data_IF_868810899559
#
_entry.id   IF_868810899559
#
_cell.length_a   1.000
_cell.length_b   1.000
_cell.length_c   1.000
_cell.angle_alpha   90.00
_cell.angle_beta   90.00
_cell.angle_gamma   90.00
#
_symmetry.space_group_name_H-M   'P 1'
#
loop_
_entity.id
_entity.type
_entity.pdbx_description
1 polymer ?
#
# COMPACT_ATOMS: atom_id res chain seq x y z
N UNK A 1 -4.40 17.86 -7.62
CA UNK A 1 -3.66 16.28 -7.09
C UNK A 1 -2.92 16.01 -8.19
N UNK A 2 -1.33 15.70 -7.97
CA UNK A 2 -0.88 15.18 -9.52
C UNK A 2 -0.95 13.49 -9.37
N UNK A 3 -2.06 12.85 -9.46
CA UNK A 3 -2.81 11.47 -8.71
C UNK A 3 -1.16 10.63 -10.17
N UNK A 4 -0.44 10.99 -11.06
CA UNK A 4 0.14 10.41 -11.91
C UNK A 4 1.89 10.44 -11.49
N UNK A 5 2.03 11.73 -10.92
CA UNK A 5 3.10 11.24 -9.50
C UNK A 5 3.19 10.66 -8.72
N UNK A 6 1.92 10.75 -7.94
CA UNK A 6 2.06 10.01 -6.69
C UNK A 6 2.35 8.18 -7.26
N UNK A 7 1.26 8.19 -8.13
CA UNK A 7 0.98 6.39 -8.69
C UNK A 7 2.70 6.36 -9.22
N UNK A 8 2.92 7.04 -9.90
CA UNK A 8 4.88 6.75 -10.65
C UNK A 8 5.69 6.75 -9.41
N UNK A 9 5.62 7.52 -8.34
CA UNK A 9 6.49 7.76 -7.05
C UNK A 9 6.14 6.05 -6.72
N UNK A 10 5.29 6.13 -6.18
CA UNK A 10 4.49 4.85 -5.49
C UNK A 10 5.06 3.58 -6.21
N UNK A 11 4.85 3.62 -7.49
CA UNK A 11 5.40 2.40 -8.42
C UNK A 11 7.05 2.15 -8.39
N UNK A 12 7.93 3.18 -8.51
CA UNK A 12 9.22 3.11 -8.54
C UNK A 12 9.51 2.80 -6.73
N UNK A 13 8.98 3.65 -6.07
CA UNK A 13 9.34 2.69 -5.03
C UNK A 13 9.34 1.58 -4.34
N UNK A 14 8.05 1.10 -4.86
CA UNK A 14 7.54 -0.13 -4.64
C UNK A 14 8.76 -1.28 -5.85
N UNK A 15 8.88 -1.02 -6.99
CA UNK A 15 9.34 -1.61 -7.80
C UNK A 15 11.47 -1.95 -7.23
N UNK A 16 11.95 -0.32 -6.32
CA UNK A 16 12.74 -0.65 -5.93
C UNK A 16 12.82 -1.55 -4.14
N UNK A 17 12.02 -1.59 -3.52
CA UNK A 17 12.08 -2.11 -2.33
C UNK A 17 11.08 -3.41 -2.56
N UNK A 18 11.32 -4.45 -3.75
CA UNK A 18 10.61 -5.67 -3.42
C UNK A 18 10.45 -7.02 -2.39
N UNK A 19 11.51 -6.59 -1.50
CA UNK A 19 11.98 -7.34 -0.79
C UNK A 19 12.02 -7.13 1.17
N UNK A 20 10.63 -6.02 1.10
CA UNK A 20 10.32 -5.34 2.40
C UNK A 20 9.42 -6.01 3.12
N UNK A 21 9.77 -7.01 4.11
CA UNK A 21 8.64 -7.42 5.00
C UNK A 21 7.44 -7.03 5.39
N UNK A 22 7.36 -5.33 5.15
CA UNK A 22 5.89 -4.65 5.60
C UNK A 22 5.95 -3.68 4.21
N UNK A 23 4.85 -4.30 3.39
CA UNK A 23 4.68 -3.80 2.34
C UNK A 23 4.30 -2.01 3.06
N UNK A 24 3.00 -2.05 3.52
CA UNK A 24 2.29 -0.63 4.41
C UNK A 24 3.40 0.61 4.12
N UNK A 25 4.18 -0.33 5.54
CA UNK A 25 4.83 0.71 6.09
C UNK A 25 6.07 1.74 4.74
N UNK A 26 6.28 1.32 3.87
CA UNK A 26 7.01 1.91 2.37
C UNK A 26 6.24 2.43 1.84
N UNK A 27 4.96 1.92 1.42
CA UNK A 27 3.95 3.26 0.99
C UNK A 27 3.57 3.99 1.87
N UNK A 28 3.62 4.00 3.15
CA UNK A 28 3.47 5.48 3.97
C UNK A 28 4.90 5.99 3.89
N UNK A 29 5.75 5.75 4.35
CA UNK A 29 7.17 6.54 3.53
C UNK A 29 7.14 7.13 2.55
N UNK A 30 6.50 6.67 1.16
CA UNK A 30 6.44 7.13 0.28
C UNK A 30 5.08 8.35 -0.12
N UNK A 31 4.61 7.79 0.74
CA UNK A 31 3.25 9.01 0.35
C UNK A 31 3.63 9.88 1.22
N UNK A 32 3.96 10.09 2.54
CA UNK A 32 4.69 11.17 3.62
C UNK A 32 5.47 12.05 2.94
N UNK A 33 6.59 11.41 2.17
CA UNK A 33 7.80 12.07 0.52
C UNK A 33 6.55 12.75 -0.19
N UNK A 34 5.77 12.75 -0.81
CA UNK A 34 5.01 12.88 -1.48
C UNK A 34 3.89 14.60 -0.64
N UNK A 35 4.66 15.49 -0.28
CA UNK A 35 3.91 17.04 0.19
C UNK A 35 2.32 17.28 -0.21
N UNK A 36 1.91 16.70 -1.69
CA UNK A 36 0.51 16.69 -2.35
C UNK A 36 -0.56 15.75 -1.22
N UNK A 37 0.28 14.71 -0.39
CA UNK A 37 -1.09 13.68 -0.57
C UNK A 37 -1.44 14.34 1.62
N UNK A 38 -0.93 15.38 2.07
CA UNK A 38 -1.19 15.96 3.37
C UNK A 38 -0.55 14.97 4.61
N UNK A 39 -0.92 15.37 5.76
CA UNK A 39 -1.13 14.04 7.17
C UNK A 39 -1.57 12.97 6.84
N UNK A 40 -0.99 11.59 7.11
CA UNK A 40 -1.64 10.71 7.64
C UNK A 40 -2.43 10.99 8.32
N UNK A 41 -3.57 10.65 8.11
CA UNK A 41 -5.13 10.40 8.96
C UNK A 41 -5.47 8.77 9.59
N UNK A 42 -5.04 8.13 8.91
CA UNK A 42 -5.33 6.67 9.67
C UNK A 42 -5.40 5.86 8.36
N UNK A 43 -5.24 3.85 8.80
CA UNK A 43 -5.73 3.19 7.71
C UNK A 43 -6.56 2.50 8.10
N UNK A 44 -7.75 1.98 7.63
CA UNK A 44 -9.08 0.88 7.52
C UNK A 44 -8.47 -0.51 6.58
N UNK A 45 -8.63 -1.07 7.32
CA UNK A 45 -9.11 -2.74 6.77
C UNK A 45 -10.19 -2.26 5.98
N UNK A 46 -10.17 -2.67 4.68
CA UNK A 46 -11.10 -2.79 4.00
C UNK A 46 -11.66 -4.17 3.43
N UNK A 47 -11.07 -5.19 3.98
CA UNK A 47 -11.79 -6.38 3.81
C UNK A 47 -9.65 -7.08 3.67
N UNK A 48 -10.81 -8.21 4.15
CA UNK A 48 -9.52 -9.54 4.10
C UNK A 48 -10.12 -10.85 3.23
N UNK A 49 -9.43 -11.38 2.07
CA UNK A 49 -9.55 -12.55 1.75
C UNK A 49 -8.41 -13.46 1.37
N UNK A 50 -8.63 -14.85 1.45
CA UNK A 50 -8.11 -16.24 1.75
C UNK A 50 -8.03 -16.49 0.35
N UNK A 51 -7.05 -16.16 -0.72
CA UNK A 51 -6.53 -16.70 -1.87
C UNK A 51 -6.11 -18.34 -2.28
N UNK A 52 -5.62 -18.42 -1.13
CA UNK A 52 -4.81 -20.47 -1.04
C UNK A 52 -4.41 -20.59 0.17
N UNK A 53 -4.87 -21.57 0.99
CA UNK A 53 -4.16 -21.94 2.05
C UNK A 53 -3.25 -21.79 2.51
N UNK A 54 -2.07 -20.74 2.24
CA UNK A 54 -0.43 -20.35 2.03
C UNK A 54 -0.86 -18.67 1.75
N UNK A 55 -1.94 -18.05 1.29
CA UNK A 55 -1.90 -16.97 0.90
C UNK A 55 -3.15 -16.00 1.49
N UNK A 56 -3.38 -15.20 1.62
CA UNK A 56 -4.21 -14.08 2.15
C UNK A 56 -4.58 -12.83 1.42
N UNK A 57 -5.27 -12.40 0.67
CA UNK A 57 -4.88 -10.98 0.36
C UNK A 57 -5.49 -9.84 1.51
N UNK A 58 -4.58 -8.39 1.81
CA UNK A 58 -5.41 -7.93 2.72
C UNK A 58 -5.80 -6.55 1.58
N UNK A 59 -6.82 -5.77 2.30
CA UNK A 59 -7.58 -4.28 1.39
C UNK A 59 -7.19 -3.45 2.49
N UNK A 60 -6.15 -2.82 2.25
CA UNK A 60 -6.01 -1.43 3.22
C UNK A 60 -6.52 -0.28 2.39
N UNK A 61 -7.30 0.82 3.01
CA UNK A 61 -7.80 2.03 2.65
C UNK A 61 -6.39 3.17 3.58
N UNK A 62 -5.63 3.66 3.30
CA UNK A 62 -4.84 4.81 4.08
C UNK A 62 -5.26 5.82 3.85
N UNK A 63 -6.32 6.29 4.42
CA UNK A 63 -6.71 7.83 4.64
C UNK A 63 -5.45 9.03 5.06
N UNK A 64 -5.10 9.98 4.20
CA UNK A 64 -4.78 11.19 3.77
C UNK A 64 -5.66 12.62 4.05
N UNK A 65 -5.02 13.68 4.70
CA UNK A 65 -6.06 14.93 4.29
C UNK A 65 -6.47 15.12 2.97
N UNK A 66 -5.87 15.00 1.76
CA UNK A 66 -5.44 15.10 0.75
C UNK A 66 -6.06 14.25 -0.60
N UNK A 67 -6.01 12.91 -0.20
CA UNK A 67 -6.09 11.62 -1.05
C UNK A 67 -6.53 10.52 0.33
N UNK A 68 -7.30 9.60 -0.35
CA UNK A 68 -7.31 8.15 0.09
C UNK A 68 -6.50 7.22 -0.87
N UNK A 69 -5.53 6.69 -0.25
CA UNK A 69 -4.51 5.08 -0.71
C UNK A 69 -5.07 3.82 -0.83
N UNK A 70 -6.10 3.14 -1.43
CA UNK A 70 -6.29 1.66 -1.56
C UNK A 70 -5.14 1.17 -1.56
N UNK A 71 -5.05 -0.23 -1.23
CA UNK A 71 -3.76 -0.83 -1.50
C UNK A 71 -3.97 -2.25 -1.07
N UNK A 72 -3.54 -2.83 -2.18
CA UNK A 72 -4.16 -4.52 -1.60
C UNK A 72 -2.46 -4.93 -1.54
N UNK A 73 -2.55 -5.61 -0.48
CA UNK A 73 -1.64 -7.06 -0.06
C UNK A 73 -1.85 -7.95 -0.22
N UNK A 74 -0.97 -9.39 -0.82
CA UNK A 74 -1.06 -10.63 -0.24
C UNK A 74 -0.16 -10.87 0.15
N UNK A 75 -0.34 -11.14 1.43
CA UNK A 75 0.26 -11.96 2.82
C UNK A 75 0.03 -13.71 2.71
N UNK A 76 1.41 -14.01 2.60
CA UNK A 76 1.93 -15.32 3.21
C UNK A 76 1.77 -15.45 4.29
N UNK A 77 1.33 -16.13 4.72
CA UNK A 77 1.67 -16.81 6.28
C UNK A 77 2.75 -17.83 7.03
N UNK A 78 2.45 -18.36 6.07
CA UNK A 78 3.29 -20.02 5.90
C UNK A 78 5.03 -19.51 5.85
N UNK A 79 4.88 -18.31 4.44
CA UNK A 79 6.71 -17.82 4.75
C UNK A 79 7.17 -16.63 4.82
N UNK A 80 5.56 -15.75 5.77
CA UNK A 80 5.35 -14.43 6.59
C UNK A 80 6.01 -13.65 5.32
N UNK A 81 5.67 -13.44 3.79
CA UNK A 81 6.06 -12.96 2.79
C UNK A 81 4.38 -12.03 2.80
N UNK A 82 5.49 -10.56 2.67
CA UNK A 82 3.96 -9.57 2.13
C UNK A 82 4.41 -9.49 1.18
N UNK A 83 3.63 -9.53 -0.38
CA UNK A 83 3.87 -8.70 -1.45
C UNK A 83 2.63 -7.70 -1.91
N UNK A 84 2.99 -6.70 -2.32
CA UNK A 84 2.14 -5.50 -2.81
C UNK A 84 1.75 -5.79 -4.16
N UNK A 85 0.29 -6.22 -4.29
CA UNK A 85 -0.57 -6.64 -5.34
C UNK A 85 -0.82 -5.69 -6.47
N UNK A 86 -1.25 -4.76 -5.71
CA UNK A 86 -1.67 -3.10 -6.39
C UNK A 86 -2.31 -1.89 -5.31
N UNK A 87 -2.06 -1.13 -5.68
CA UNK A 87 -2.15 0.00 -5.42
C UNK A 87 -3.56 0.77 -5.97
N UNK A 88 -4.46 2.13 -5.24
CA UNK A 88 -5.32 2.78 -6.32
C UNK A 88 -5.40 4.28 -5.31
N UNK A 89 -5.06 5.15 -6.01
CA UNK A 89 -5.18 6.42 -5.19
C UNK A 89 -6.82 7.01 -6.09
N UNK A 90 -6.93 7.50 -4.37
CA UNK A 90 -8.91 8.13 -4.72
C UNK A 90 -8.88 9.58 -4.32
#
# INVERSE_FOLDING_TARGET
MNNQKINLALSVGLLNKRNSTNGLDLIKELMLNLKETGAFIGSQLKGQMALNASHQMEKHALQFENCTLDVELVNNPQTKRQSIHGFQLR
#
